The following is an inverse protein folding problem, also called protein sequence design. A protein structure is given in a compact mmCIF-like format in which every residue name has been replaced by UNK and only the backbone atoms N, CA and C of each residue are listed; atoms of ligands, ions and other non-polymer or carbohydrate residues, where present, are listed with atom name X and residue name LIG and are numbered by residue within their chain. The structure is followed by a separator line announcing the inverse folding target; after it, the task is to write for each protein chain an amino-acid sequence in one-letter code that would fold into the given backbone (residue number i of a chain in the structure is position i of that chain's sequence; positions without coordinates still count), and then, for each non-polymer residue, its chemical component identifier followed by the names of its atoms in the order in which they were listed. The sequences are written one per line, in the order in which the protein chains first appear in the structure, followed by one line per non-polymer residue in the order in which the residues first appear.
data_IF_693263541262
#
_entry.id   IF_693263541262
#
_cell.length_a   1.000
_cell.length_b   1.000
_cell.length_c   1.000
_cell.angle_alpha   90.00
_cell.angle_beta   90.00
_cell.angle_gamma   90.00
#
_symmetry.space_group_name_H-M   'P 1'
#
loop_
_entity.id
_entity.type
_entity.pdbx_description
1 polymer ?
#
# COMPACT_ATOMS: atom_id res chain seq x y z
N UNK A 1 -37.55 73.90 -1.16
CA UNK A 1 -39.30 74.46 -1.46
C UNK A 1 -40.05 73.81 -0.67
N UNK A 2 -41.04 74.20 -0.15
CA UNK A 2 -42.71 73.10 0.70
C UNK A 2 -42.66 72.43 1.85
N UNK A 3 -42.67 73.38 2.87
CA UNK A 3 -42.97 72.74 3.98
C UNK A 3 -44.77 72.22 3.82
N UNK A 4 -44.92 70.79 4.73
CA UNK A 4 -45.83 70.52 5.27
C UNK A 4 -45.95 69.46 6.62
N UNK A 5 -46.51 69.87 7.56
CA UNK A 5 -46.49 68.83 8.60
C UNK A 5 -48.21 68.84 8.50
N UNK A 6 -48.74 67.95 9.17
CA UNK A 6 -48.89 67.58 10.54
C UNK A 6 -49.24 65.80 10.76
N UNK A 7 -49.44 65.37 12.20
CA UNK A 7 -50.42 64.79 12.53
C UNK A 7 -49.91 63.92 13.35
N UNK A 8 -50.28 64.63 14.95
CA UNK A 8 -50.18 63.36 16.67
C UNK A 8 -51.37 62.89 16.74
N UNK A 9 -51.56 61.94 17.47
CA UNK A 9 -52.34 61.18 18.33
C UNK A 9 -52.27 59.91 18.89
N UNK A 10 -51.71 60.02 20.24
CA UNK A 10 -52.45 59.52 21.40
C UNK A 10 -52.05 58.16 21.23
N UNK A 11 -50.87 57.38 22.60
CA UNK A 11 -51.80 56.62 24.20
C UNK A 11 -52.07 55.38 23.81
N UNK A 12 -52.37 53.90 24.40
CA UNK A 12 -51.10 53.67 25.94
C UNK A 12 -50.99 51.80 25.49
N UNK A 13 -50.47 51.48 26.38
CA UNK A 13 -50.13 50.11 26.68
C UNK A 13 -51.31 49.41 27.48
N UNK A 14 -51.42 48.02 26.89
CA UNK A 14 -52.21 47.64 28.26
C UNK A 14 -52.25 46.04 27.75
N UNK A 15 -51.23 45.08 28.60
CA UNK A 15 -51.97 43.61 28.98
C UNK A 15 -51.78 42.84 27.51
N UNK A 16 -51.08 41.89 27.85
CA UNK A 16 -50.44 40.50 28.72
C UNK A 16 -51.47 40.09 29.05
N UNK A 17 -51.81 39.25 28.65
CA UNK A 17 -51.79 37.59 29.08
C UNK A 17 -52.20 36.88 28.30
N UNK A 18 -51.72 35.35 28.48
CA UNK A 18 -52.60 34.00 27.86
C UNK A 18 -52.50 33.79 26.20
N UNK A 19 -52.15 32.90 25.59
CA UNK A 19 -51.29 31.33 26.29
C UNK A 19 -51.53 30.92 25.01
N UNK A 20 -50.54 29.28 25.00
CA UNK A 20 -50.45 28.50 24.03
C UNK A 20 -49.79 28.26 22.71
N UNK A 21 -48.64 28.30 22.22
CA UNK A 21 -48.12 26.98 21.33
C UNK A 21 -47.75 27.44 19.99
N UNK A 22 -46.58 27.59 19.92
CA UNK A 22 -45.52 27.05 19.01
C UNK A 22 -43.83 27.09 19.22
N UNK A 23 -43.37 26.20 19.79
CA UNK A 23 -42.23 26.24 18.78
C UNK A 23 -41.43 26.81 17.73
N UNK A 24 -39.92 26.65 18.19
CA UNK A 24 -39.13 25.90 17.35
C UNK A 24 -37.88 27.45 17.39
N UNK A 25 -36.64 26.32 17.92
CA UNK A 25 -35.36 26.50 18.07
C UNK A 25 -34.47 27.62 18.14
N UNK A 26 -34.39 27.42 19.48
CA UNK A 26 -32.49 28.25 19.83
C UNK A 26 -31.71 26.49 19.16
N UNK A 27 -31.07 26.49 18.29
CA UNK A 27 -29.52 25.57 17.84
C UNK A 27 -28.86 26.27 17.51
N UNK A 28 -27.66 26.43 18.36
CA UNK A 28 -26.66 26.80 17.39
C UNK A 28 -25.97 26.12 16.43
N UNK A 29 -25.83 26.61 15.10
CA UNK A 29 -24.82 26.08 13.99
C UNK A 29 -23.49 25.65 14.43
N UNK A 30 -23.74 24.33 15.41
CA UNK A 30 -22.66 23.78 15.12
C UNK A 30 -21.72 23.61 13.60
N UNK A 31 -20.27 24.37 13.39
CA UNK A 31 -19.55 24.08 12.52
C UNK A 31 -19.62 22.32 12.37
N UNK A 32 -19.47 22.08 11.50
CA UNK A 32 -19.36 20.47 11.25
C UNK A 32 -17.48 20.61 11.37
N UNK A 33 -17.01 20.01 12.18
CA UNK A 33 -15.85 19.26 12.42
C UNK A 33 -15.28 19.02 10.99
N UNK A 34 -13.66 19.44 10.69
CA UNK A 34 -13.16 19.05 9.58
C UNK A 34 -13.02 17.60 9.64
N UNK A 35 -13.37 16.92 8.97
CA UNK A 35 -13.26 15.28 8.36
C UNK A 35 -11.78 15.25 8.75
N UNK A 36 -11.62 14.54 9.36
CA UNK A 36 -10.15 13.65 9.38
C UNK A 36 -10.06 13.41 8.51
N UNK A 37 -8.57 14.29 7.98
CA UNK A 37 -8.02 13.82 6.66
C UNK A 37 -7.61 12.61 6.81
N UNK A 38 -7.42 11.82 5.78
CA UNK A 38 -7.76 10.51 5.77
C UNK A 38 -6.36 10.25 6.01
N UNK A 39 -6.30 9.28 7.08
CA UNK A 39 -4.83 8.65 7.23
C UNK A 39 -4.34 7.88 6.45
N UNK A 40 -3.92 8.56 5.16
CA UNK A 40 -3.15 7.02 3.93
C UNK A 40 -2.66 6.71 4.33
N UNK A 41 -2.78 5.29 4.35
CA UNK A 41 -2.12 4.13 4.96
C UNK A 41 -0.95 3.82 4.20
N UNK A 42 -0.25 3.95 5.13
CA UNK A 42 1.59 4.06 4.92
C UNK A 42 1.72 2.97 3.96
N UNK A 43 2.63 3.37 3.06
CA UNK A 43 2.80 2.80 1.66
C UNK A 43 3.72 1.21 1.50
N UNK A 44 4.16 1.11 2.98
CA UNK A 44 4.63 -0.45 3.15
C UNK A 44 3.95 -1.21 3.77
N UNK A 45 3.14 -0.63 4.76
CA UNK A 45 1.90 -1.57 5.04
C UNK A 45 0.83 -1.76 4.44
N UNK A 46 0.51 -1.12 3.13
CA UNK A 46 -0.06 -1.65 2.13
C UNK A 46 0.58 -2.55 1.08
N UNK A 47 1.72 -2.38 1.10
CA UNK A 47 2.63 -3.33 0.36
C UNK A 47 2.61 -4.60 0.82
N UNK A 48 2.40 -4.44 2.59
CA UNK A 48 2.61 -5.98 3.43
C UNK A 48 1.53 -6.74 3.18
N UNK A 49 -0.06 -5.82 3.62
CA UNK A 49 -1.04 -6.16 2.99
C UNK A 49 -1.71 -6.80 1.71
N UNK A 50 -0.69 -6.49 0.79
CA UNK A 50 -1.25 -6.43 -0.36
C UNK A 50 -0.44 -7.98 -0.95
N UNK A 51 0.57 -7.93 -0.60
CA UNK A 51 1.48 -9.14 -0.12
C UNK A 51 0.47 -10.51 0.13
N UNK A 52 0.41 -10.26 1.47
CA UNK A 52 -0.77 -10.96 2.13
C UNK A 52 -1.88 -11.55 1.71
N UNK A 53 -2.62 -10.66 0.69
CA UNK A 53 -3.68 -11.15 0.59
C UNK A 53 -3.13 -12.01 -0.59
N UNK A 54 -2.19 -12.27 -1.59
CA UNK A 54 -2.00 -13.44 -2.39
C UNK A 54 -1.46 -14.88 -1.79
N UNK A 55 -2.42 -15.98 -2.04
CA UNK A 55 -1.77 -17.12 -1.77
C UNK A 55 -0.96 -17.94 -2.49
N UNK A 56 -1.47 -17.50 -4.10
CA UNK A 56 -1.39 -18.05 -5.10
C UNK A 56 -1.50 -17.11 -6.49
N UNK A 57 -0.62 -17.15 -7.22
CA UNK A 57 -0.44 -16.61 -8.32
C UNK A 57 0.39 -16.88 -9.50
N UNK A 58 -0.54 -16.89 -10.70
CA UNK A 58 0.69 -16.92 -12.06
C UNK A 58 0.72 -15.87 -12.68
N UNK A 59 1.62 -15.37 -13.56
CA UNK A 59 2.16 -14.35 -13.89
C UNK A 59 3.47 -14.73 -14.94
N UNK A 60 3.33 -13.96 -16.12
CA UNK A 60 4.14 -13.49 -16.76
C UNK A 60 4.83 -12.74 -16.10
N UNK A 61 6.34 -12.67 -16.51
CA UNK A 61 7.96 -11.61 -16.04
C UNK A 61 8.37 -11.75 -17.08
N UNK A 62 9.14 -10.42 -16.72
CA UNK A 62 10.16 -9.70 -18.20
C UNK A 62 11.61 -9.28 -16.68
N UNK A 63 13.30 -9.97 -17.11
CA UNK A 63 13.67 -9.37 -16.29
C UNK A 63 14.58 -8.74 -16.82
N UNK A 64 14.81 -7.71 -15.85
CA UNK A 64 16.21 -6.80 -17.28
C UNK A 64 17.59 -6.75 -16.24
N UNK A 65 18.67 -7.39 -16.56
CA UNK A 65 19.66 -7.80 -16.30
C UNK A 65 20.15 -6.53 -15.91
N UNK A 66 21.17 -6.16 -14.84
CA UNK A 66 22.38 -5.26 -14.91
C UNK A 66 23.19 -4.86 -16.06
N UNK A 67 23.10 -5.57 -17.09
CA UNK A 67 24.02 -5.26 -18.52
C UNK A 67 22.96 -4.93 -19.55
N UNK A 68 21.49 -4.96 -19.24
CA UNK A 68 20.30 -4.26 -20.28
C UNK A 68 19.77 -5.68 -20.91
N UNK A 69 19.92 -6.65 -20.90
CA UNK A 69 19.64 -8.03 -21.41
C UNK A 69 18.41 -8.43 -20.59
N UNK A 70 17.74 -8.89 -21.25
CA UNK A 70 16.17 -9.13 -20.94
C UNK A 70 16.02 -10.68 -20.79
N UNK A 71 15.37 -10.73 -19.89
CA UNK A 71 14.75 -12.50 -20.49
C UNK A 71 13.65 -12.07 -19.92
N UNK A 72 12.55 -13.25 -20.78
CA UNK A 72 11.27 -13.32 -20.15
C UNK A 72 10.65 -14.81 -19.48
N UNK A 73 9.76 -14.85 -18.67
CA UNK A 73 9.12 -16.38 -18.85
C UNK A 73 7.91 -16.47 -17.78
N UNK A 74 7.82 -17.46 -17.01
CA UNK A 74 6.61 -17.13 -16.60
C UNK A 74 7.06 -18.15 -14.91
N UNK A 75 6.23 -16.90 -13.76
CA UNK A 75 6.00 -17.24 -12.52
C UNK A 75 5.29 -17.87 -11.69
N UNK A 76 5.17 -18.91 -10.78
CA UNK A 76 4.13 -19.71 -10.49
C UNK A 76 4.50 -19.27 -8.92
N UNK A 77 3.53 -18.95 -7.84
CA UNK A 77 3.68 -18.46 -6.71
C UNK A 77 2.43 -19.65 -5.66
N UNK A 78 2.92 -19.94 -4.81
CA UNK A 78 2.16 -20.20 -3.97
C UNK A 78 2.67 -20.01 -2.11
N UNK A 79 2.32 -19.20 -1.42
CA UNK A 79 2.25 -18.87 0.10
C UNK A 79 2.01 -20.00 0.52
N UNK A 80 3.06 -20.37 1.83
CA UNK A 80 3.94 -19.86 1.72
C UNK A 80 4.94 -20.80 0.98
N UNK A 81 6.46 -20.51 1.48
CA UNK A 81 8.06 -21.16 0.80
C UNK A 81 8.02 -21.43 -0.41
N UNK A 82 6.76 -21.73 -1.34
CA UNK A 82 7.10 -21.94 -3.20
C UNK A 82 6.44 -21.28 -4.05
N UNK A 83 7.56 -20.87 -5.01
CA UNK A 83 7.66 -20.00 -5.92
C UNK A 83 8.33 -21.45 -7.35
N UNK A 84 8.11 -21.03 -8.02
CA UNK A 84 8.82 -21.83 -9.44
C UNK A 84 8.37 -20.47 -10.61
N UNK A 85 9.80 -20.21 -10.67
CA UNK A 85 10.00 -19.38 -12.32
C UNK A 85 10.55 -20.17 -13.24
N UNK A 86 9.95 -19.83 -14.63
CA UNK A 86 10.50 -20.48 -15.61
C UNK A 86 11.22 -19.76 -16.64
N UNK A 87 11.88 -19.79 -17.00
CA UNK A 87 13.00 -18.55 -18.34
C UNK A 87 12.39 -19.33 -19.37
N UNK A 88 12.33 -18.57 -20.27
CA UNK A 88 12.02 -18.69 -21.63
C UNK A 88 13.56 -18.13 -22.63
N UNK A 89 14.14 -18.77 -22.35
CA UNK A 89 15.47 -19.04 -22.90
C UNK A 89 15.68 -20.17 -24.09
N UNK A 90 16.54 -20.33 -24.89
CA UNK A 90 17.11 -21.29 -25.67
C UNK A 90 17.33 -22.83 -24.73
N UNK A 91 18.75 -22.51 -23.74
CA UNK A 91 18.54 -23.66 -22.92
C UNK A 91 17.33 -23.32 -21.15
N UNK A 92 17.05 -24.28 -20.80
CA UNK A 92 15.95 -24.61 -19.81
C UNK A 92 16.62 -23.86 -18.36
N UNK A 93 16.53 -23.12 -17.98
CA UNK A 93 16.54 -21.88 -16.69
C UNK A 93 15.05 -22.42 -15.85
N UNK A 94 15.15 -23.19 -14.68
CA UNK A 94 14.07 -23.21 -14.12
C UNK A 94 14.48 -22.87 -12.14
N UNK A 95 14.21 -21.79 -11.65
CA UNK A 95 14.67 -21.82 -10.14
C UNK A 95 12.80 -21.95 -9.64
N UNK A 96 13.76 -22.77 -8.38
CA UNK A 96 12.21 -23.90 -7.58
C UNK A 96 12.30 -23.31 -5.93
N UNK A 97 11.72 -22.52 -4.83
CA UNK A 97 11.94 -22.40 -3.81
C UNK A 97 11.49 -23.72 -2.89
N UNK A 98 11.90 -23.78 -2.12
CA UNK A 98 11.59 -24.92 -0.87
C UNK A 98 11.57 -23.84 0.45
N UNK A 99 11.10 -24.20 1.55
CA UNK A 99 11.35 -23.49 2.91
C UNK A 99 12.71 -22.85 3.41
N UNK A 100 13.44 -24.13 2.40
CA UNK A 100 15.26 -23.57 3.37
C UNK A 100 16.37 -23.01 1.89
N UNK A 101 15.62 -24.03 0.77
CA UNK A 101 16.49 -23.65 -0.31
C UNK A 101 15.81 -23.13 -1.30
N UNK A 102 16.43 -22.28 -2.10
CA UNK A 102 16.37 -22.01 -4.03
C UNK A 102 17.27 -22.95 -4.51
N UNK A 103 16.43 -23.44 -5.62
CA UNK A 103 16.95 -24.52 -6.20
C UNK A 103 17.38 -24.02 -7.42
N UNK A 104 17.89 -23.71 -8.63
CA UNK A 104 18.61 -23.10 -9.82
C UNK A 104 19.15 -24.58 -10.44
N UNK A 105 17.88 -24.85 -11.50
CA UNK A 105 18.03 -26.34 -12.04
C UNK A 105 18.10 -25.94 -13.95
N UNK A 106 19.25 -26.60 -14.67
CA UNK A 106 19.68 -26.44 -15.78
C UNK A 106 19.29 -27.98 -15.97
N UNK A 107 18.45 -28.01 -16.73
CA UNK A 107 17.88 -29.58 -17.03
C UNK A 107 18.74 -29.97 -18.32
N UNK A 108 19.53 -29.26 -19.12
CA UNK A 108 20.33 -29.76 -20.44
C UNK A 108 21.69 -30.36 -19.93
N UNK A 109 21.93 -29.37 -18.52
CA UNK A 109 23.09 -29.22 -18.30
C UNK A 109 23.40 -30.40 -17.06
N UNK A 110 22.28 -30.65 -16.73
CA UNK A 110 21.60 -32.09 -15.43
C UNK A 110 22.99 -31.15 -14.35
N UNK A 111 22.76 -30.20 -14.24
CA UNK A 111 23.30 -29.44 -13.11
C UNK A 111 22.09 -28.70 -11.97
N UNK A 112 22.14 -28.88 -10.65
CA UNK A 112 21.22 -28.37 -10.06
C UNK A 112 22.40 -27.37 -8.90
N UNK A 113 22.12 -26.01 -8.54
CA UNK A 113 23.07 -25.27 -7.71
C UNK A 113 21.78 -25.17 -6.63
N UNK A 114 22.20 -25.26 -5.61
CA UNK A 114 21.20 -24.65 -4.66
C UNK A 114 21.77 -23.95 -3.16
N UNK A 115 21.21 -23.01 -3.48
CA UNK A 115 21.42 -21.61 -2.27
C UNK A 115 20.35 -21.64 -1.37
N UNK A 116 20.84 -21.62 0.28
CA UNK A 116 20.00 -21.17 1.25
C UNK A 116 18.78 -19.65 0.70
N UNK A 117 17.83 -19.99 1.44
CA UNK A 117 16.81 -19.36 0.71
C UNK A 117 16.96 -17.55 1.49
N UNK A 118 17.14 -17.99 2.30
CA UNK A 118 17.67 -16.66 3.39
C UNK A 118 18.78 -15.83 3.36
N UNK A 119 19.18 -16.07 2.31
CA UNK A 119 20.39 -15.15 1.74
C UNK A 119 19.74 -14.67 0.34
N UNK A 120 18.62 -15.10 0.03
CA UNK A 120 17.84 -14.11 -1.36
C UNK A 120 17.12 -13.04 -0.40
N UNK A 121 16.50 -12.20 -1.66
CA UNK A 121 15.50 -10.93 -1.08
C UNK A 121 14.12 -11.71 -1.36
N UNK A 122 14.19 -12.81 -1.94
CA UNK A 122 13.22 -13.70 -1.78
C UNK A 122 12.54 -14.50 -0.69
N UNK A 123 12.91 -14.22 0.59
CA UNK A 123 12.64 -14.75 1.70
C UNK A 123 11.67 -13.94 1.77
N UNK A 124 11.68 -12.59 2.08
CA UNK A 124 10.75 -11.77 2.29
C UNK A 124 9.08 -11.83 2.12
N UNK A 125 9.12 -11.94 0.73
CA UNK A 125 7.71 -12.41 0.26
C UNK A 125 7.43 -14.01 0.03
N UNK A 126 7.87 -14.37 1.01
CA UNK A 126 7.80 -16.18 0.37
C UNK A 126 6.93 -16.42 2.33
N UNK A 127 7.56 -15.68 2.88
CA UNK A 127 6.93 -15.92 4.08
C UNK A 127 5.48 -16.11 4.66
N UNK A 128 4.98 -16.82 5.31
CA UNK A 128 3.25 -16.84 5.81
C UNK A 128 3.30 -15.07 6.12
N UNK A 129 3.44 -14.28 6.36
CA UNK A 129 2.76 -12.79 6.78
C UNK A 129 4.75 -12.10 6.13
N UNK A 130 4.53 -11.17 5.06
CA UNK A 130 5.33 -10.29 4.74
C UNK A 130 5.27 -9.00 5.99
N UNK A 131 6.85 -9.25 6.30
CA UNK A 131 7.15 -8.42 7.23
C UNK A 131 8.14 -7.54 6.39
N UNK A 132 8.26 -6.04 5.81
CA UNK A 132 8.87 -4.98 5.20
C UNK A 132 9.66 -4.47 6.31
N UNK A 133 9.46 -4.49 7.55
CA UNK A 133 10.06 -3.54 8.51
C UNK A 133 10.42 -4.57 9.75
N UNK A 134 11.70 -4.58 9.91
CA UNK A 134 12.60 -5.98 10.78
C UNK A 134 13.53 -4.91 11.22
N UNK A 135 14.46 -5.42 12.46
CA UNK A 135 15.86 -5.10 13.15
C UNK A 135 16.58 -5.90 11.91
N UNK A 136 16.40 -6.49 10.55
CA UNK A 136 17.64 -7.17 10.43
C UNK A 136 17.93 -6.06 8.96
N UNK A 137 16.73 -5.29 8.70
CA UNK A 137 17.29 -4.48 7.75
C UNK A 137 16.18 -2.98 7.67
N UNK A 138 16.82 -1.40 7.19
CA UNK A 138 16.38 -0.76 7.37
C UNK A 138 15.57 -0.38 6.03
N UNK A 139 14.33 0.43 6.51
CA UNK A 139 13.32 0.07 5.11
C UNK A 139 12.73 1.93 4.53
N UNK A 140 13.07 1.92 3.81
CA UNK A 140 12.84 3.44 3.57
C UNK A 140 11.40 3.63 2.51
N UNK A 141 10.49 4.51 2.25
CA UNK A 141 10.07 4.65 0.95
C UNK A 141 10.19 5.90 0.67
N UNK A 142 9.57 6.30 -0.89
CA UNK A 142 9.24 7.82 -1.62
C UNK A 142 8.32 7.46 -2.65
N UNK A 143 7.61 8.34 -2.59
CA UNK A 143 6.82 8.53 -3.50
C UNK A 143 6.91 9.82 -4.76
N UNK A 144 7.61 8.94 -5.85
CA UNK A 144 7.61 10.09 -7.06
C UNK A 144 7.14 9.64 -8.13
N UNK A 145 6.13 10.79 -8.63
CA UNK A 145 5.22 10.25 -10.43
C UNK A 145 4.50 9.47 -9.99
N UNK A 146 3.69 9.25 -8.71
CA UNK A 146 2.90 8.04 -8.67
C UNK A 146 3.00 6.77 -8.29
N UNK A 147 4.56 6.54 -8.47
CA UNK A 147 5.42 5.44 -8.17
C UNK A 147 5.81 5.21 -6.74
N UNK A 148 5.41 4.91 -5.87
CA UNK A 148 5.80 4.23 -4.25
C UNK A 148 7.08 3.31 -4.54
N UNK A 149 8.07 4.03 -4.08
CA UNK A 149 9.30 2.86 -4.19
C UNK A 149 9.61 2.85 -2.87
N UNK A 150 9.63 1.80 -2.28
CA UNK A 150 10.51 0.87 -1.14
C UNK A 150 11.93 0.51 -1.14
N UNK A 151 12.42 0.53 -0.27
CA UNK A 151 13.96 0.40 -0.37
C UNK A 151 14.34 -0.43 1.01
N UNK A 152 14.76 -1.36 1.14
CA UNK A 152 14.76 -2.03 2.20
C UNK A 152 16.70 -2.29 1.59
N UNK A 153 17.42 -1.82 2.80
CA UNK A 153 19.13 -2.01 3.34
C UNK A 153 19.63 -3.01 4.73
N UNK A 154 19.85 -4.00 3.98
CA UNK A 154 20.65 -4.63 4.95
C UNK A 154 22.38 -4.46 4.98
N UNK A 155 23.07 -3.78 5.92
CA UNK A 155 24.18 -3.89 6.47
C UNK A 155 24.93 -4.84 6.85
N UNK A 156 24.59 -6.14 6.21
CA UNK A 156 25.47 -7.27 6.45
C UNK A 156 24.79 -8.19 5.42
N UNK A 157 25.55 -8.64 4.28
CA UNK A 157 25.08 -9.57 3.62
C UNK A 157 25.78 -9.55 2.09
N UNK A 158 26.79 -9.97 1.78
CA UNK A 158 26.72 -10.24 -0.29
C UNK A 158 25.80 -11.14 -0.42
N UNK A 159 24.78 -9.74 -1.14
CA UNK A 159 23.38 -9.89 -1.62
C UNK A 159 24.03 -10.83 -2.85
N UNK A 160 23.86 -12.64 -2.69
CA UNK A 160 24.11 -13.10 -4.71
C UNK A 160 23.15 -12.94 -5.57
N UNK A 161 23.67 -11.24 -6.15
CA UNK A 161 22.93 -10.83 -7.50
C UNK A 161 24.69 -10.01 -8.03
N UNK A 162 25.20 -10.57 -8.65
CA UNK A 162 26.13 -9.69 -9.49
C UNK A 162 25.60 -10.04 -10.80
#
# INVERSE_FOLDING_TARGET
MKWMKPVRWRLAPAAMLMVMLAALLVGGTLFPAAGTLANAPDPVTRAEAWFDGISTMKADFIQVASDGTTATGELHLRRPHRMKIIYDLDEPLILLTTPVWLHVDRPDDRHVTSYPISETPLSLILQEQVELRSDEFRTSHSVRNGITRIVLTKDTGEAAGS
#
